data_IF_282754302468
#
_entry.id   IF_282754302468
#
_cell.length_a   1.000
_cell.length_b   1.000
_cell.length_c   1.000
_cell.angle_alpha   90.00
_cell.angle_beta   90.00
_cell.angle_gamma   90.00
#
_symmetry.space_group_name_H-M   'P 1'
#
loop_
_entity.id
_entity.type
_entity.pdbx_description
1 polymer ?
#
# COMPACT_ATOMS: atom_id res chain seq x y z
N UNK A 1 7.51 8.78 -4.26
CA UNK A 1 7.07 7.68 -4.61
C UNK A 1 5.70 7.71 -5.08
N UNK A 2 5.91 6.64 -6.03
CA UNK A 2 4.58 7.14 -7.07
C UNK A 2 3.65 5.87 -6.60
N UNK A 3 2.08 5.78 -6.52
CA UNK A 3 1.16 4.97 -6.10
C UNK A 3 1.40 3.69 -6.89
N UNK A 4 1.84 3.45 -7.94
CA UNK A 4 2.42 2.17 -8.57
C UNK A 4 3.56 1.92 -7.68
N UNK A 5 4.35 2.42 -7.22
CA UNK A 5 5.65 2.11 -6.50
C UNK A 5 4.84 1.37 -4.99
N UNK A 6 3.93 2.22 -4.61
CA UNK A 6 3.42 1.53 -2.93
C UNK A 6 2.95 0.32 -2.98
N UNK A 7 2.22 0.35 -4.55
CA UNK A 7 1.48 -1.16 -5.05
C UNK A 7 2.70 -1.94 -4.77
N UNK A 8 3.69 -1.82 -5.79
CA UNK A 8 4.37 -3.14 -5.49
C UNK A 8 5.14 -3.12 -4.32
N UNK A 9 5.19 -2.30 -3.15
CA UNK A 9 6.20 -2.67 -2.42
C UNK A 9 4.94 -3.53 -1.48
N UNK A 10 3.53 -3.08 -1.54
CA UNK A 10 2.61 -4.04 -0.86
C UNK A 10 2.30 -5.18 -1.73
N UNK A 11 2.32 -5.21 -2.44
CA UNK A 11 2.55 -6.78 -3.37
C UNK A 11 3.49 -7.95 -3.03
N UNK A 12 4.42 -6.85 -3.42
CA UNK A 12 5.77 -7.84 -3.54
C UNK A 12 6.71 -7.99 -2.08
N UNK A 13 6.81 -7.13 -0.88
CA UNK A 13 7.74 -7.16 0.38
C UNK A 13 6.19 -7.98 1.32
N UNK A 14 4.70 -7.44 1.01
CA UNK A 14 3.96 -7.74 1.94
C UNK A 14 2.78 -8.82 1.75
N UNK A 15 2.90 -9.34 0.42
CA UNK A 15 2.44 -10.28 -0.29
C UNK A 15 0.51 -9.86 -0.42
N UNK A 16 0.37 -8.62 -0.47
CA UNK A 16 -0.85 -8.30 -0.76
C UNK A 16 -1.20 -8.61 -2.05
N UNK A 17 -2.82 -9.67 -2.15
CA UNK A 17 -2.44 -9.47 -3.67
C UNK A 17 -3.02 -8.53 -4.61
N UNK A 18 -3.05 -8.48 -5.97
CA UNK A 18 -3.57 -7.56 -6.01
C UNK A 18 -4.88 -7.75 -6.38
N UNK A 19 -5.27 -8.68 -6.31
CA UNK A 19 -7.08 -9.06 -6.42
C UNK A 19 -7.39 -8.14 -5.22
N UNK A 20 -7.00 -8.45 -3.73
CA UNK A 20 -7.08 -7.17 -2.83
C UNK A 20 -7.44 -5.98 -3.16
N UNK A 21 -5.59 -5.90 -3.27
CA UNK A 21 -5.58 -3.89 -3.61
C UNK A 21 -6.61 -3.45 -4.92
N UNK A 22 -7.11 -4.73 -5.60
CA UNK A 22 -8.65 -3.88 -6.79
C UNK A 22 -9.79 -3.68 -5.72
N UNK A 23 -10.22 -4.40 -4.63
CA UNK A 23 -11.08 -4.44 -4.08
C UNK A 23 -11.27 -3.09 -3.22
N UNK A 24 -10.05 -2.76 -2.73
CA UNK A 24 -9.77 -1.66 -1.71
C UNK A 24 -9.80 -0.72 -2.35
N UNK A 25 -9.17 -0.34 -3.46
CA UNK A 25 -8.93 0.70 -4.58
C UNK A 25 -10.65 0.68 -5.07
N UNK A 26 -11.40 -0.14 -5.42
CA UNK A 26 -12.54 -0.04 -5.81
C UNK A 26 -13.44 0.66 -4.53
N UNK A 27 -13.70 0.49 -3.60
CA UNK A 27 -14.12 0.72 -2.52
C UNK A 27 -13.70 2.33 -1.88
N UNK A 28 -12.20 2.35 -2.15
CA UNK A 28 -11.81 3.74 -0.96
C UNK A 28 -11.51 4.68 -2.28
N UNK A 29 -10.48 4.30 -3.65
CA UNK A 29 -10.45 5.33 -4.58
C UNK A 29 -8.93 4.69 -4.48
N UNK A 30 -8.41 4.66 -5.26
CA UNK A 30 -7.17 4.48 -6.26
C UNK A 30 -6.32 6.37 -5.72
N UNK A 31 -5.56 5.89 -4.89
CA UNK A 31 -5.26 7.04 -3.99
C UNK A 31 -3.92 6.96 -3.44
N UNK A 32 -2.88 7.73 -3.22
CA UNK A 32 -1.89 7.51 -2.07
C UNK A 32 -2.49 7.21 -0.45
N UNK A 33 -3.70 7.78 -0.30
CA UNK A 33 -3.65 7.61 1.03
C UNK A 33 -4.47 6.16 1.15
N UNK A 34 -5.26 5.73 0.02
CA UNK A 34 -5.92 4.17 0.39
C UNK A 34 -4.34 2.99 0.49
N UNK A 35 -3.29 3.31 -0.60
CA UNK A 35 -1.94 3.06 -0.14
C UNK A 35 -1.80 2.83 1.35
N UNK A 36 -1.43 4.34 1.56
CA UNK A 36 -0.98 3.96 3.36
C UNK A 36 -1.81 3.23 4.23
N UNK A 37 -3.21 3.42 4.28
CA UNK A 37 -4.17 2.70 4.89
C UNK A 37 -3.88 1.20 5.14
N UNK A 38 -3.57 0.30 3.92
CA UNK A 38 -3.42 -0.44 3.44
C UNK A 38 -2.13 -1.06 4.07
N UNK A 39 -0.89 0.18 4.01
CA UNK A 39 0.18 -0.66 4.54
C UNK A 39 -0.01 -0.67 6.16
N UNK A 40 -0.47 0.06 6.46
CA UNK A 40 -0.94 0.57 8.13
C UNK A 40 -1.72 -0.62 8.79
N UNK A 41 -2.46 -1.55 7.63
CA UNK A 41 -3.19 -2.71 8.17
C UNK A 41 -1.87 -3.56 8.29
N UNK A 42 -1.32 -3.96 6.85
CA UNK A 42 -0.15 -4.86 7.29
C UNK A 42 0.81 -4.83 7.56
N UNK A 43 1.61 -3.60 7.91
CA UNK A 43 3.08 -3.57 8.58
C UNK A 43 2.34 -2.78 9.65
N UNK A 44 2.07 -2.15 10.16
CA UNK A 44 2.16 -0.73 10.93
C UNK A 44 2.49 0.36 10.99
N UNK A 45 3.02 0.55 9.08
CA UNK A 45 3.39 1.78 9.00
C UNK A 45 2.68 2.62 8.62
N UNK A 46 2.48 4.02 9.08
CA UNK A 46 1.82 4.80 8.60
C UNK A 46 1.92 5.61 7.00
N UNK A 47 3.24 5.53 6.97
CA UNK A 47 3.61 6.03 5.71
C UNK A 47 4.80 5.40 5.03
N UNK A 48 5.09 5.60 3.85
CA UNK A 48 5.80 4.65 3.23
C UNK A 48 7.53 5.29 3.67
N UNK A 49 7.41 6.25 3.70
CA UNK A 49 8.21 7.01 4.24
C UNK A 49 9.34 6.50 4.90
N UNK A 50 8.62 5.67 5.85
CA UNK A 50 9.28 4.79 7.00
C UNK A 50 9.95 3.78 6.90
N UNK A 51 9.94 3.24 5.54
CA UNK A 51 10.62 2.27 5.35
C UNK A 51 11.91 2.50 4.29
N UNK A 52 12.08 3.65 4.20
CA UNK A 52 13.52 4.26 3.71
C UNK A 52 14.48 4.93 4.42
N UNK A 53 13.65 4.43 6.15
CA UNK A 53 14.82 5.06 6.70
C UNK A 53 15.30 4.27 7.74
N UNK A 54 15.01 2.74 7.19
CA UNK A 54 15.93 1.19 7.77
C UNK A 54 16.96 1.63 6.46
#
# INVERSE_FOLDING_TARGET
>A
MTIEQMEEILTVYYNVSEETLRIITAINGYSEETMKDILFVVAGYRDFDQLEEE
#
